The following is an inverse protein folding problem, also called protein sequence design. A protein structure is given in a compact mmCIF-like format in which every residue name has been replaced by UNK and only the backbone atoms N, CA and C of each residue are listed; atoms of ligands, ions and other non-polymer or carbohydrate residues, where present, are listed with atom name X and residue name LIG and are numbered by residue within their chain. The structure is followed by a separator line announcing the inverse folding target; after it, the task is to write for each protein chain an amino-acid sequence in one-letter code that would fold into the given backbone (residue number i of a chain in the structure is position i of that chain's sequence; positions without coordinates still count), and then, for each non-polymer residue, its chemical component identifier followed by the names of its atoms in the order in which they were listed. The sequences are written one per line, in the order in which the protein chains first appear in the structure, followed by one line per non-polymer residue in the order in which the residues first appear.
data_IF_468058527749
#
_entry.id   IF_468058527749
#
_cell.length_a   1.000
_cell.length_b   1.000
_cell.length_c   1.000
_cell.angle_alpha   90.00
_cell.angle_beta   90.00
_cell.angle_gamma   90.00
#
_symmetry.space_group_name_H-M   'P 1'
#
loop_
_entity.id
_entity.type
_entity.pdbx_description
1 polymer ?
#
# COMPACT_ATOMS: atom_id res chain seq x y z
N UNK A 1 18.77 -19.52 3.56
CA UNK A 1 18.43 -19.65 2.29
C UNK A 1 17.53 -18.47 1.31
N UNK A 2 18.36 -17.51 1.28
CA UNK A 2 18.03 -16.40 0.55
C UNK A 2 17.31 -16.72 -0.61
N UNK A 3 15.65 -16.29 -0.54
CA UNK A 3 15.21 -16.72 -1.87
C UNK A 3 15.61 -15.51 -2.98
N UNK A 4 16.32 -15.33 -3.77
CA UNK A 4 16.48 -15.11 -5.02
C UNK A 4 15.25 -15.18 -6.23
N UNK A 5 14.31 -13.85 -5.58
CA UNK A 5 12.48 -13.57 -6.53
C UNK A 5 13.55 -12.92 -7.37
N UNK A 6 14.19 -13.87 -8.86
CA UNK A 6 14.46 -13.06 -10.42
C UNK A 6 12.95 -12.28 -10.10
N UNK A 7 13.24 -10.78 -10.54
CA UNK A 7 11.99 -10.08 -11.02
C UNK A 7 11.88 -10.00 -12.73
N UNK A 8 10.94 -11.34 -13.22
CA UNK A 8 10.68 -11.39 -14.53
C UNK A 8 9.74 -10.08 -14.73
N UNK A 9 10.05 -9.40 -15.64
CA UNK A 9 8.91 -8.84 -16.58
C UNK A 9 7.75 -9.15 -16.71
N UNK A 10 6.86 -8.52 -16.00
CA UNK A 10 5.18 -9.13 -16.86
C UNK A 10 4.52 -10.07 -16.07
N UNK A 11 3.96 -10.60 -14.40
CA UNK A 11 3.35 -10.98 -13.44
C UNK A 11 3.53 -10.26 -12.59
N UNK A 12 1.85 -9.60 -12.81
CA UNK A 12 1.57 -9.24 -11.13
C UNK A 12 1.66 -10.33 -10.29
N UNK A 13 1.90 -10.25 -9.39
CA UNK A 13 1.80 -11.37 -8.52
C UNK A 13 1.05 -11.41 -7.76
N UNK A 14 0.23 -12.75 -7.69
CA UNK A 14 -0.68 -12.93 -7.17
C UNK A 14 -0.85 -13.76 -5.38
N UNK A 15 -0.65 -12.37 -4.25
CA UNK A 15 -0.02 -12.42 -3.04
C UNK A 15 -1.03 -13.61 -2.21
N UNK A 16 -2.34 -14.02 -2.89
CA UNK A 16 -3.26 -14.44 -2.27
C UNK A 16 -2.76 -16.03 -1.13
N UNK A 17 -2.03 -16.49 -2.34
CA UNK A 17 -1.57 -17.94 -1.90
C UNK A 17 -0.17 -17.99 -0.77
N UNK A 18 0.33 -16.90 -1.11
CA UNK A 18 1.80 -17.18 -0.27
C UNK A 18 1.64 -16.51 1.26
N UNK A 19 2.32 -17.12 1.96
CA UNK A 19 2.54 -17.02 3.63
C UNK A 19 3.26 -16.25 3.77
N UNK A 20 3.18 -14.74 3.57
CA UNK A 20 3.86 -14.01 3.75
C UNK A 20 4.44 -13.34 5.61
N UNK A 21 5.47 -12.84 5.83
CA UNK A 21 5.72 -12.14 7.49
C UNK A 21 4.78 -11.05 7.54
N UNK A 22 4.49 -10.43 8.22
CA UNK A 22 4.07 -8.83 8.66
C UNK A 22 5.62 -8.01 8.14
N UNK A 23 6.52 -8.45 8.73
CA UNK A 23 7.98 -7.67 8.14
C UNK A 23 7.83 -8.01 5.91
N UNK A 24 7.77 -8.99 5.93
CA UNK A 24 7.21 -8.84 4.55
C UNK A 24 6.30 -8.41 3.22
N UNK A 25 5.39 -7.98 4.34
CA UNK A 25 4.39 -6.87 3.51
C UNK A 25 4.67 -5.77 3.72
N UNK A 26 5.07 -5.32 5.05
CA UNK A 26 5.52 -4.00 5.30
C UNK A 26 6.84 -3.82 3.97
N UNK A 27 7.75 -4.49 3.59
CA UNK A 27 8.77 -4.57 2.53
C UNK A 27 8.31 -4.49 1.20
N UNK A 28 7.31 -5.28 0.78
CA UNK A 28 7.04 -5.15 -0.69
C UNK A 28 5.53 -4.12 -0.52
N UNK A 29 4.91 -3.43 0.57
CA UNK A 29 4.40 -2.18 0.22
C UNK A 29 5.15 -1.07 0.00
N UNK A 30 6.46 -1.14 1.08
CA UNK A 30 7.39 -0.12 1.08
C UNK A 30 7.88 0.41 -0.68
N UNK A 31 8.12 -1.23 -1.61
CA UNK A 31 8.33 -0.89 -2.60
C UNK A 31 7.73 -0.61 -3.50
N UNK A 32 6.79 -0.86 -3.29
CA UNK A 32 5.13 -0.40 -4.26
C UNK A 32 4.74 1.21 -4.35
N UNK A 33 5.41 2.00 -3.29
CA UNK A 33 5.11 3.02 -2.81
C UNK A 33 6.41 3.99 -3.22
N UNK A 34 7.35 3.31 -3.72
CA UNK A 34 8.65 4.53 -4.30
C UNK A 34 8.59 5.69 -4.77
N UNK A 35 7.47 6.05 -5.71
CA UNK A 35 6.88 6.89 -6.38
C UNK A 35 6.71 8.07 -5.14
N UNK A 36 6.25 8.02 -4.29
CA UNK A 36 5.23 8.78 -2.63
C UNK A 36 6.54 9.09 -1.90
N UNK A 37 6.88 10.32 -1.91
CA UNK A 37 7.64 11.01 -1.31
C UNK A 37 6.78 11.01 -0.06
N UNK A 38 5.93 12.06 0.00
CA UNK A 38 4.35 12.86 1.05
C UNK A 38 2.98 12.29 -0.15
N UNK A 39 1.96 12.52 1.18
CA UNK A 39 0.70 12.11 0.65
C UNK A 39 0.04 13.05 1.24
N UNK A 40 -0.54 14.26 0.80
CA UNK A 40 -1.20 15.00 1.63
C UNK A 40 -3.20 14.66 1.74
N UNK A 41 -3.61 14.60 2.28
CA UNK A 41 -4.97 14.12 2.45
C UNK A 41 -5.43 15.38 3.34
N UNK A 42 -6.74 15.69 3.05
CA UNK A 42 -8.18 16.66 3.10
C UNK A 42 -9.12 16.00 3.93
N UNK A 43 -9.08 15.44 5.45
CA UNK A 43 -10.30 14.86 5.79
C UNK A 43 -10.88 16.45 7.29
N UNK A 44 -11.83 16.23 7.43
CA UNK A 44 -12.63 17.09 8.37
C UNK A 44 -12.14 18.44 8.69
N UNK A 45 -11.86 19.07 7.68
CA UNK A 45 -11.24 20.44 7.36
C UNK A 45 -9.84 20.85 8.16
N UNK A 46 -9.07 19.36 8.20
CA UNK A 46 -7.66 19.29 8.37
C UNK A 46 -7.15 18.88 7.33
N UNK A 47 -5.63 19.43 7.10
CA UNK A 47 -4.69 18.65 5.95
C UNK A 47 -3.98 17.81 6.81
N UNK A 48 -3.84 16.72 6.48
CA UNK A 48 -2.73 15.80 7.26
C UNK A 48 -1.84 15.58 5.98
N UNK A 49 -0.42 15.61 6.42
CA UNK A 49 0.72 15.11 5.69
C UNK A 49 1.36 14.00 6.41
N UNK A 50 1.39 13.25 5.37
CA UNK A 50 1.58 11.75 5.59
C UNK A 50 2.67 11.25 4.75
N UNK A 51 3.92 10.82 5.16
CA UNK A 51 5.16 10.18 4.80
C UNK A 51 4.48 8.94 4.48
N UNK A 52 5.34 7.84 3.57
CA UNK A 52 5.60 6.60 3.27
C UNK A 52 4.96 5.55 4.49
N UNK A 53 5.96 6.04 5.34
CA UNK A 53 6.06 5.25 6.73
C UNK A 53 5.08 5.39 7.20
N UNK A 54 4.08 6.25 7.27
CA UNK A 54 3.17 6.68 8.09
C UNK A 54 1.64 5.81 7.82
N UNK A 55 1.52 6.01 5.87
CA UNK A 55 0.92 5.34 5.38
C UNK A 55 0.88 3.81 5.67
N UNK A 56 1.96 3.52 5.76
CA UNK A 56 2.20 2.10 5.78
C UNK A 56 1.73 1.92 7.23
N UNK A 57 2.29 2.05 8.05
CA UNK A 57 1.59 1.76 9.25
C UNK A 57 -0.28 2.08 9.78
N UNK A 58 -0.82 2.90 8.97
CA UNK A 58 -2.04 3.27 9.25
C UNK A 58 -2.48 2.15 8.86
N UNK A 59 -2.28 1.65 7.57
CA UNK A 59 -3.02 0.83 7.04
C UNK A 59 -2.94 -0.79 7.40
N UNK A 60 -1.54 -0.82 8.12
CA UNK A 60 -0.99 -2.26 8.33
C UNK A 60 -2.19 -2.44 9.62
N UNK A 61 -2.32 -1.36 10.31
CA UNK A 61 -2.70 -1.27 11.96
C UNK A 61 -4.09 -1.23 11.59
N UNK A 62 -4.78 -1.03 10.81
CA UNK A 62 -5.94 -0.37 11.07
C UNK A 62 -6.97 -1.35 9.99
N UNK A 63 -6.41 -2.30 8.79
CA UNK A 63 -6.72 -3.21 8.03
C UNK A 63 -6.20 -4.49 8.39
N UNK A 64 -7.23 -5.41 8.22
CA UNK A 64 -7.16 -6.90 7.95
C UNK A 64 -6.01 -7.46 6.46
N UNK A 65 -4.59 -8.07 7.85
CA UNK A 65 -4.18 -8.69 6.58
C UNK A 65 -4.22 -9.05 5.00
N UNK A 66 -5.50 -9.70 4.96
CA UNK A 66 -6.04 -10.37 3.72
C UNK A 66 -5.91 -8.88 2.88
N UNK A 67 -6.85 -7.97 3.50
CA UNK A 67 -7.37 -6.34 2.68
C UNK A 67 -5.98 -5.69 2.72
N UNK A 68 -4.87 -5.76 3.41
CA UNK A 68 -3.29 -5.14 3.14
C UNK A 68 -3.25 -5.84 1.52
N UNK A 69 -3.33 -6.97 1.73
CA UNK A 69 -2.70 -7.97 0.76
C UNK A 69 -3.14 -7.43 -0.80
N UNK A 70 -4.38 -7.15 -0.88
CA UNK A 70 -5.29 -6.94 -1.63
C UNK A 70 -4.91 -5.41 -2.26
N UNK A 71 -4.49 -4.39 -1.33
CA UNK A 71 -4.23 -2.97 -1.44
C UNK A 71 -2.97 -2.72 -2.12
N UNK A 72 -1.86 -3.92 -1.65
CA UNK A 72 -0.55 -3.68 -2.59
C UNK A 72 -0.79 -4.10 -3.89
N UNK A 73 -1.47 -5.51 -4.23
CA UNK A 73 -1.99 -6.06 -5.61
C UNK A 73 -2.61 -4.89 -6.33
N UNK A 74 -3.54 -3.87 -6.05
CA UNK A 74 -4.35 -2.92 -6.52
C UNK A 74 -3.30 -1.78 -6.57
N UNK A 75 -2.42 -1.05 -5.98
CA UNK A 75 -1.36 -0.61 -6.26
C UNK A 75 -0.23 -0.63 -7.16
N UNK A 76 -0.08 -2.31 -6.84
CA UNK A 76 0.46 -2.76 -8.42
C UNK A 76 0.54 -2.95 -9.62
N UNK A 77 -0.85 -3.10 -9.77
CA UNK A 77 -1.86 -2.90 -10.70
C UNK A 77 -1.77 -1.50 -11.48
N UNK A 78 -2.24 -0.67 -10.58
CA UNK A 78 -2.44 1.40 -10.82
C UNK A 78 -0.79 1.48 -11.53
N UNK A 79 0.38 1.47 -10.84
CA UNK A 79 1.95 1.49 -11.09
C UNK A 79 1.90 1.06 -12.07
N UNK A 80 1.58 -0.51 -12.74
CA UNK A 80 1.75 -0.48 -13.81
C UNK A 80 1.31 -0.26 -15.13
N UNK A 81 0.14 0.30 -14.75
CA UNK A 81 -0.51 1.26 -16.12
C UNK A 81 -0.23 2.28 -16.28
N UNK A 82 0.48 3.03 -14.96
CA UNK A 82 1.33 4.54 -15.20
C UNK A 82 0.41 5.27 -14.68
N UNK A 83 -1.13 4.77 -13.93
CA UNK A 83 -1.95 5.37 -13.38
C UNK A 83 -1.60 6.13 -12.00
N UNK A 84 -2.53 7.22 -11.59
CA UNK A 84 -1.88 7.54 -10.25
C UNK A 84 -2.43 7.18 -8.84
N UNK A 85 -1.07 6.23 -8.33
CA UNK A 85 -0.98 5.48 -7.07
C UNK A 85 -1.76 6.67 -5.54
N UNK A 86 -1.83 7.77 -5.85
CA UNK A 86 -1.54 8.96 -4.68
C UNK A 86 -2.80 9.04 -4.11
N UNK A 87 -4.07 9.03 -5.69
CA UNK A 87 -5.33 8.85 -5.57
C UNK A 87 -6.05 8.35 -5.20
N UNK A 88 -5.76 6.73 -5.41
CA UNK A 88 -6.13 5.32 -5.02
C UNK A 88 -5.98 5.24 -3.28
N UNK A 89 -4.52 5.86 -2.68
CA UNK A 89 -4.21 5.36 -1.61
C UNK A 89 -4.75 6.48 -0.77
N UNK A 90 -5.34 8.07 -1.37
CA UNK A 90 -6.20 9.10 -0.92
C UNK A 90 -7.05 8.83 -0.43
N UNK A 91 -8.07 8.02 -1.35
CA UNK A 91 -9.45 7.34 -1.49
C UNK A 91 -9.29 6.35 0.18
N UNK A 92 -8.69 5.06 0.09
CA UNK A 92 -8.20 4.02 1.33
C UNK A 92 -7.99 4.89 2.04
N UNK A 93 -7.22 6.11 2.64
CA UNK A 93 -6.75 6.23 3.82
C UNK A 93 -7.72 7.47 4.35
N UNK A 94 -8.93 8.34 3.58
CA UNK A 94 -9.74 8.59 4.00
C UNK A 94 -11.09 7.43 4.54
N UNK A 95 -11.29 6.46 3.67
CA UNK A 95 -11.71 5.45 4.29
C UNK A 95 -11.73 4.83 5.50
N UNK A 96 -10.47 4.81 5.94
CA UNK A 96 -9.85 4.44 7.25
C UNK A 96 -10.52 4.98 8.09
N UNK A 97 -10.09 6.46 7.85
CA UNK A 97 -9.44 7.48 9.16
C UNK A 97 -11.24 7.63 9.52
N UNK A 98 -12.40 7.86 8.42
CA UNK A 98 -13.61 7.75 8.48
C UNK A 98 -14.53 6.81 9.35
N UNK A 99 -13.66 5.12 8.93
CA UNK A 99 -14.74 4.79 9.81
C UNK A 99 -13.83 4.47 11.46
N UNK A 100 -12.85 5.00 11.70
CA UNK A 100 -12.70 4.59 13.51
C UNK A 100 -13.10 6.15 14.19
N UNK A 101 -13.64 6.88 13.96
CA UNK A 101 -15.38 7.23 14.50
C UNK A 101 -16.26 6.57 15.36
#
# INVERSE_FOLDING_TARGET
MLYDFKMSKKHVFDYGDIRLSRNQIKHIFYQNLQSIQRLTINFENETIFLTKDEIIEIIMTKVQRREVIKIIHMISLIKNRQSDVSGYLKYILIGILATNE
#
